data_IF_562041767234
#
_entry.id   IF_562041767234
#
_cell.length_a   1.000
_cell.length_b   1.000
_cell.length_c   1.000
_cell.angle_alpha   90.00
_cell.angle_beta   90.00
_cell.angle_gamma   90.00
#
_symmetry.space_group_name_H-M   'P 1'
#
loop_
_entity.id
_entity.type
_entity.pdbx_description
1 polymer ?
#
# COMPACT_ATOMS: atom_id res chain seq x y z
N UNK A 1 -6.91 -6.98 -10.99
CA UNK A 1 -6.71 -5.76 -9.52
C UNK A 1 -5.58 -6.87 -8.33
N UNK A 2 -4.93 -6.51 -7.71
CA UNK A 2 -4.01 -7.69 -6.67
C UNK A 2 -5.01 -8.17 -5.84
N UNK A 3 -6.16 -7.68 -5.37
CA UNK A 3 -7.56 -7.99 -4.74
C UNK A 3 -9.00 -7.04 -5.28
N UNK A 4 -9.49 -7.87 -4.50
CA UNK A 4 -11.28 -7.51 -4.90
C UNK A 4 -11.07 -6.34 -4.27
N UNK A 5 -11.58 -5.48 -5.29
CA UNK A 5 -12.02 -3.53 -4.35
C UNK A 5 -12.96 -3.33 -4.85
N UNK A 6 -13.28 -1.67 -4.57
CA UNK A 6 -13.93 -0.77 -5.26
C UNK A 6 -12.87 -0.24 -6.23
N UNK A 7 -13.23 0.87 -7.57
CA UNK A 7 -12.47 1.43 -8.02
C UNK A 7 -13.03 2.64 -8.44
N UNK A 8 -12.40 3.72 -7.37
CA UNK A 8 -12.79 4.66 -7.99
C UNK A 8 -12.05 5.75 -8.84
N UNK A 9 -11.10 5.78 -9.41
CA UNK A 9 -10.59 6.31 -10.30
C UNK A 9 -8.96 5.23 -11.15
N UNK A 10 -9.28 5.85 -11.97
CA UNK A 10 -8.09 5.75 -13.10
C UNK A 10 -6.87 6.61 -13.29
N UNK A 11 -5.71 6.47 -13.47
CA UNK A 11 -4.32 7.29 -14.25
C UNK A 11 -3.71 6.64 -15.38
N UNK A 12 -3.95 7.14 -16.44
CA UNK A 12 -3.47 6.76 -17.59
C UNK A 12 -2.30 7.80 -17.90
N UNK A 13 -1.28 6.80 -17.65
CA UNK A 13 -0.19 7.74 -17.56
C UNK A 13 0.33 8.03 -18.99
N UNK A 14 0.82 9.32 -19.78
CA UNK A 14 1.78 9.20 -21.13
C UNK A 14 2.68 9.91 -21.49
N UNK A 15 3.27 9.82 -19.99
CA UNK A 15 4.68 10.18 -20.01
C UNK A 15 5.36 9.76 -20.69
N UNK A 16 6.71 10.65 -21.01
CA UNK A 16 7.31 10.24 -22.16
C UNK A 16 6.71 9.81 -23.81
N UNK A 17 5.63 9.84 -24.19
CA UNK A 17 4.88 9.83 -25.30
C UNK A 17 4.53 10.24 -26.40
N UNK A 18 5.16 11.70 -26.98
CA UNK A 18 5.50 12.69 -27.21
C UNK A 18 4.31 12.64 -28.76
N UNK A 19 4.60 11.97 -29.43
CA UNK A 19 4.48 11.53 -30.58
C UNK A 19 3.46 10.30 -30.99
N UNK A 20 3.89 9.08 -29.95
CA UNK A 20 3.27 7.86 -30.01
C UNK A 20 2.75 7.66 -29.09
N UNK A 21 1.66 8.58 -28.20
CA UNK A 21 0.74 7.93 -27.28
C UNK A 21 -0.33 7.38 -27.77
N UNK A 22 -1.24 6.87 -26.82
CA UNK A 22 -2.53 5.76 -27.44
C UNK A 22 -3.17 7.23 -27.46
N UNK A 23 -3.78 7.71 -28.77
CA UNK A 23 -4.60 9.36 -28.74
C UNK A 23 -6.33 8.98 -27.63
N UNK A 24 -6.60 7.48 -27.49
CA UNK A 24 -7.83 6.88 -26.79
C UNK A 24 -7.48 5.88 -26.06
N UNK A 25 -8.70 5.89 -24.87
CA UNK A 25 -8.82 4.98 -24.04
C UNK A 25 -10.20 4.23 -23.43
N UNK A 26 -10.34 2.89 -23.21
CA UNK A 26 -11.39 2.62 -22.22
C UNK A 26 -10.98 1.78 -21.22
N UNK A 27 -11.73 1.56 -19.98
CA UNK A 27 -11.15 0.68 -19.33
C UNK A 27 -12.67 -0.07 -19.29
N UNK A 28 -12.38 -1.50 -19.38
CA UNK A 28 -13.69 -2.59 -18.61
C UNK A 28 -13.04 -3.39 -17.48
N UNK A 29 -14.07 -3.84 -16.53
CA UNK A 29 -13.77 -4.61 -15.35
C UNK A 29 -14.81 -5.78 -15.56
N UNK A 30 -14.29 -6.61 -14.71
CA UNK A 30 -15.06 -7.44 -14.24
C UNK A 30 -15.00 -8.17 -12.45
N UNK A 31 -16.03 -8.66 -12.34
CA UNK A 31 -16.22 -9.85 -10.96
C UNK A 31 -16.08 -10.87 -11.17
N UNK A 32 -14.67 -11.20 -11.09
CA UNK A 32 -14.86 -13.19 -10.72
C UNK A 32 -15.56 -13.49 -9.01
N UNK A 33 -15.56 -14.61 -9.10
CA UNK A 33 -15.47 -14.83 -7.32
C UNK A 33 -13.69 -15.29 -6.84
N UNK A 34 -13.90 -14.47 -5.29
CA UNK A 34 -12.54 -15.26 -4.89
C UNK A 34 -11.90 -16.01 -4.89
N UNK A 35 -12.60 -17.23 -4.80
CA UNK A 35 -11.92 -18.13 -5.06
C UNK A 35 -11.43 -18.43 -6.52
N UNK A 36 -10.24 -18.47 -6.82
CA UNK A 36 -9.31 -18.25 -8.02
C UNK A 36 -10.04 -20.44 -8.41
N UNK A 37 -10.30 -21.38 -7.19
CA UNK A 37 -11.13 -22.47 -8.36
C UNK A 37 -12.64 -22.38 -9.20
N UNK A 38 -13.01 -21.39 -8.99
CA UNK A 38 -14.00 -21.26 -9.47
C UNK A 38 -13.83 -20.46 -10.91
N UNK A 39 -12.79 -19.50 -11.40
CA UNK A 39 -11.82 -18.92 -12.51
C UNK A 39 -12.27 -19.84 -13.71
N UNK A 40 -12.69 -18.61 -14.76
CA UNK A 40 -12.44 -19.82 -16.01
C UNK A 40 -10.77 -20.09 -16.12
N UNK A 41 -10.89 -21.15 -16.63
CA UNK A 41 -9.38 -22.34 -16.69
C UNK A 41 -8.60 -20.83 -17.45
N UNK A 42 -8.71 -20.15 -18.62
CA UNK A 42 -8.30 -19.41 -19.25
C UNK A 42 -7.41 -18.28 -18.49
N UNK A 43 -8.43 -18.52 -17.18
CA UNK A 43 -7.63 -16.80 -16.20
C UNK A 43 -7.08 -17.71 -15.19
N UNK A 44 -7.31 -19.01 -14.81
CA UNK A 44 -6.36 -19.20 -14.27
C UNK A 44 -4.78 -19.94 -14.82
N UNK A 45 -4.74 -20.27 -16.01
CA UNK A 45 -3.48 -20.10 -16.97
C UNK A 45 -2.95 -19.18 -17.26
N UNK A 46 -3.38 -18.03 -17.69
CA UNK A 46 -3.21 -16.98 -18.00
C UNK A 46 -2.24 -16.44 -16.22
N UNK A 47 -3.02 -16.51 -15.43
CA UNK A 47 -2.77 -16.04 -13.54
C UNK A 47 -1.27 -16.62 -13.54
N UNK A 48 -1.28 -18.14 -13.59
CA UNK A 48 0.01 -18.74 -13.28
C UNK A 48 0.89 -18.80 -15.00
N UNK A 49 0.91 -18.48 -15.20
CA UNK A 49 2.35 -17.99 -16.32
C UNK A 49 3.05 -16.60 -16.08
N UNK A 50 1.83 -15.66 -15.51
CA UNK A 50 2.31 -14.65 -15.33
C UNK A 50 3.90 -14.71 -15.05
N UNK A 51 4.90 -13.56 -15.39
CA UNK A 51 6.30 -13.99 -15.22
C UNK A 51 6.79 -13.01 -14.11
N UNK A 52 7.38 -13.90 -12.80
CA UNK A 52 7.32 -13.37 -11.11
C UNK A 52 9.21 -12.67 -11.52
N UNK A 53 8.93 -11.57 -11.76
CA UNK A 53 9.80 -10.15 -12.04
C UNK A 53 11.18 -10.19 -13.03
N UNK A 54 10.94 -10.96 -13.98
CA UNK A 54 11.75 -10.35 -15.49
C UNK A 54 10.53 -10.00 -16.14
N UNK A 55 11.24 -8.41 -15.85
CA UNK A 55 10.63 -7.01 -16.87
C UNK A 55 11.08 -6.80 -18.39
N UNK A 56 10.86 -8.03 -19.26
CA UNK A 56 11.55 -7.80 -20.52
C UNK A 56 10.53 -6.56 -21.46
N UNK A 57 11.31 -6.02 -21.89
CA UNK A 57 11.16 -4.97 -22.56
C UNK A 57 10.94 -5.15 -24.19
N UNK A 58 9.23 -5.22 -24.78
CA UNK A 58 9.95 -5.75 -26.01
C UNK A 58 9.09 -7.10 -26.11
N UNK A 59 8.12 -7.65 -25.38
CA UNK A 59 7.36 -8.64 -25.44
C UNK A 59 5.96 -8.29 -25.72
N UNK A 60 5.81 -9.63 -26.45
CA UNK A 60 4.01 -9.61 -26.90
C UNK A 60 3.62 -10.74 -26.38
N UNK A 61 2.40 -11.05 -26.05
CA UNK A 61 1.70 -12.08 -25.61
C UNK A 61 1.83 -13.17 -26.56
N UNK A 62 2.02 -14.29 -26.41
CA UNK A 62 1.99 -15.79 -27.76
C UNK A 62 0.84 -15.94 -27.75
N UNK A 63 0.56 -16.34 -29.50
CA UNK A 63 -0.91 -16.53 -30.13
C UNK A 63 -1.62 -18.07 -28.75
N UNK A 64 -1.15 -18.35 -28.03
CA UNK A 64 -1.93 -19.18 -27.04
C UNK A 64 -2.00 -17.96 -26.05
N UNK A 65 -1.53 -17.61 -25.55
CA UNK A 65 -2.15 -16.44 -24.42
C UNK A 65 -3.33 -15.93 -25.02
N UNK A 66 -2.94 -15.21 -26.11
CA UNK A 66 -3.82 -14.61 -26.78
C UNK A 66 -5.46 -15.42 -27.28
N UNK A 67 -5.53 -16.20 -27.53
CA UNK A 67 -6.18 -17.44 -27.86
C UNK A 67 -7.13 -17.92 -25.93
N UNK A 68 -6.53 -18.01 -24.84
CA UNK A 68 -6.41 -18.30 -23.65
C UNK A 68 -7.63 -16.56 -23.24
N UNK A 69 -6.55 -15.44 -23.64
CA UNK A 69 -7.54 -14.48 -23.04
C UNK A 69 -8.97 -13.86 -23.96
N UNK A 70 -8.91 -14.39 -25.32
CA UNK A 70 -10.42 -14.60 -25.82
C UNK A 70 -11.54 -15.05 -25.10
N UNK A 71 -11.24 -16.60 -24.67
CA UNK A 71 -12.08 -17.21 -23.72
C UNK A 71 -12.38 -16.56 -22.69
N UNK A 72 -12.06 -15.44 -22.05
CA UNK A 72 -12.31 -14.65 -21.16
C UNK A 72 -13.65 -13.77 -21.72
N UNK A 73 -14.11 -13.59 -22.88
CA UNK A 73 -15.12 -13.05 -23.26
C UNK A 73 -14.88 -11.47 -22.52
N UNK A 74 -14.23 -11.16 -23.06
CA UNK A 74 -13.53 -9.68 -22.16
C UNK A 74 -14.54 -8.52 -23.09
N UNK A 75 -15.04 -8.67 -23.63
CA UNK A 75 -16.00 -7.69 -24.78
C UNK A 75 -17.22 -7.23 -24.19
N UNK A 76 -17.64 -8.63 -23.38
CA UNK A 76 -19.17 -8.62 -22.53
C UNK A 76 -18.75 -8.00 -20.78
N UNK A 77 -17.36 -7.42 -21.10
CA UNK A 77 -17.25 -6.58 -19.62
C UNK A 77 -17.26 -5.11 -19.24
N UNK A 78 -17.56 -4.89 -18.20
CA UNK A 78 -18.17 -3.68 -18.01
C UNK A 78 -17.53 -2.54 -17.97
N UNK A 79 -17.96 -1.27 -18.93
CA UNK A 79 -17.17 0.05 -19.31
C UNK A 79 -17.38 0.39 -18.00
N UNK A 80 -15.75 1.07 -17.66
CA UNK A 80 -15.38 1.36 -15.90
C UNK A 80 -15.22 3.21 -16.30
N UNK A 81 -14.52 3.27 -17.58
CA UNK A 81 -14.10 4.12 -18.27
C UNK A 81 -14.69 4.08 -19.83
N UNK A 82 -15.33 5.29 -20.21
CA UNK A 82 -15.89 5.36 -21.48
C UNK A 82 -14.33 5.40 -22.57
N UNK A 83 -14.96 5.42 -24.06
CA UNK A 83 -13.92 5.80 -24.41
C UNK A 83 -13.79 7.77 -24.53
N UNK A 84 -11.98 7.22 -24.47
CA UNK A 84 -12.02 8.86 -23.64
C UNK A 84 -10.52 9.15 -24.33
N UNK A 85 -10.41 10.51 -24.46
CA UNK A 85 -9.28 11.08 -25.01
C UNK A 85 -7.59 11.44 -23.99
N UNK A 86 -7.02 10.97 -24.56
CA UNK A 86 -5.81 10.97 -23.57
C UNK A 86 -4.44 12.50 -24.56
N UNK A 87 -3.97 12.78 -23.68
CA UNK A 87 -2.69 13.96 -24.16
C UNK A 87 -1.58 13.13 -24.50
N UNK A 88 -0.77 13.97 -25.41
CA UNK A 88 0.66 13.64 -25.70
C UNK A 88 2.18 13.79 -25.17
N UNK A 89 2.82 12.71 -24.82
CA UNK A 89 3.85 13.39 -23.82
C UNK A 89 4.48 14.77 -23.51
N UNK A 90 3.91 14.64 -22.23
CA UNK A 90 4.76 15.96 -21.10
C UNK A 90 3.57 17.06 -21.45
N UNK A 91 2.90 17.13 -20.42
CA UNK A 91 2.84 18.44 -20.14
C UNK A 91 3.57 18.16 -18.45
N UNK A 92 4.92 17.94 -18.38
CA UNK A 92 5.77 17.44 -17.29
C UNK A 92 5.87 16.70 -16.37
N UNK A 93 4.63 15.43 -17.01
CA UNK A 93 5.03 13.93 -16.95
C UNK A 93 3.41 13.79 -16.51
N UNK A 94 2.55 14.02 -17.72
CA UNK A 94 0.87 14.12 -17.79
C UNK A 94 0.17 12.40 -17.18
N UNK A 95 -0.38 12.58 -16.27
CA UNK A 95 -0.92 11.82 -15.48
C UNK A 95 -2.16 12.25 -16.43
N UNK A 96 -3.44 11.04 -16.78
CA UNK A 96 -4.62 11.21 -17.31
C UNK A 96 -5.63 10.89 -16.28
N UNK A 97 -5.97 11.49 -15.25
CA UNK A 97 -6.87 11.31 -14.06
C UNK A 97 -8.30 11.57 -14.21
N UNK A 98 -8.77 9.95 -14.29
CA UNK A 98 -10.12 10.01 -14.20
C UNK A 98 -11.03 9.40 -13.70
N UNK A 99 -12.35 10.33 -13.00
CA UNK A 99 -13.47 9.53 -12.09
C UNK A 99 -13.95 7.86 -13.19
N UNK A 100 -14.07 6.81 -12.29
CA UNK A 100 -14.92 6.04 -12.97
C UNK A 100 -16.59 5.86 -13.46
N UNK A 101 -17.20 5.30 -13.87
CA UNK A 101 -18.79 4.81 -14.02
C UNK A 101 -19.06 4.28 -13.07
N UNK A 102 -18.70 3.39 -12.74
CA UNK A 102 -18.80 2.27 -11.92
C UNK A 102 -18.07 1.41 -11.02
N UNK A 103 -18.01 1.84 -9.57
CA UNK A 103 -17.27 1.40 -8.64
C UNK A 103 -16.83 -0.22 -8.23
N UNK A 104 -17.89 -0.84 -8.81
CA UNK A 104 -17.55 -2.38 -8.87
C UNK A 104 -18.42 -2.72 -7.53
N UNK A 105 -18.23 -3.99 -7.27
CA UNK A 105 -16.64 -4.52 -6.62
C UNK A 105 -16.18 -5.04 -8.28
N UNK A 106 -14.91 -4.85 -8.21
CA UNK A 106 -14.34 -5.68 -9.62
C UNK A 106 -13.47 -6.29 -8.42
N UNK A 107 -12.28 -7.75 -9.71
CA UNK A 107 -11.48 -8.10 -9.46
C UNK A 107 -10.27 -7.88 -10.49
N UNK A 108 -10.82 -7.72 -11.93
CA UNK A 108 -10.32 -7.38 -13.02
C UNK A 108 -10.35 -6.06 -13.62
N UNK A 109 -9.44 -5.93 -14.32
CA UNK A 109 -9.31 -4.66 -15.47
C UNK A 109 -8.68 -4.89 -16.95
N UNK A 110 -9.59 -4.60 -17.58
CA UNK A 110 -9.13 -4.47 -19.07
C UNK A 110 -8.92 -2.86 -19.67
N UNK A 111 -7.57 -2.83 -20.05
CA UNK A 111 -7.28 -1.38 -20.75
C UNK A 111 -7.29 -1.91 -21.98
N UNK A 112 -8.25 -0.65 -22.88
CA UNK A 112 -8.19 -0.56 -23.95
C UNK A 112 -7.66 0.81 -24.62
N UNK A 113 -7.06 0.55 -25.80
CA UNK A 113 -6.23 1.37 -26.64
C UNK A 113 -6.48 1.35 -28.20
N UNK A 114 -6.63 2.89 -28.44
CA UNK A 114 -7.68 3.12 -29.71
C UNK A 114 -6.40 3.98 -30.38
N UNK A 115 -6.04 3.89 -31.81
CA UNK A 115 -6.25 2.48 -32.12
C UNK A 115 -4.87 1.82 -31.76
N UNK A 116 -4.44 2.37 -31.18
CA UNK A 116 -2.61 1.58 -30.71
C UNK A 116 -1.96 2.94 -30.14
N UNK A 117 -0.70 2.27 -29.62
CA UNK A 117 0.33 3.60 -29.42
C UNK A 117 0.86 3.49 -28.19
N UNK A 118 1.54 4.13 -27.35
CA UNK A 118 2.22 3.89 -26.31
C UNK A 118 1.58 4.58 -25.01
N UNK A 119 1.30 3.85 -23.37
CA UNK A 119 1.21 4.38 -21.98
C UNK A 119 2.17 4.18 -21.33
N UNK A 120 2.53 4.72 -20.49
CA UNK A 120 3.96 4.38 -19.57
C UNK A 120 3.47 3.72 -18.47
N UNK A 121 2.37 4.11 -17.82
CA UNK A 121 1.66 3.49 -16.41
C UNK A 121 0.21 3.12 -16.50
N UNK A 122 -0.23 2.30 -16.25
CA UNK A 122 -1.81 2.61 -15.04
C UNK A 122 -1.45 2.31 -13.94
N UNK A 123 -2.52 3.25 -12.83
CA UNK A 123 -2.93 3.23 -12.11
C UNK A 123 -4.44 3.09 -11.43
N UNK A 124 -4.47 2.51 -10.54
CA UNK A 124 -6.23 1.94 -11.05
C UNK A 124 -6.27 2.22 -9.26
N UNK A 125 -6.78 3.47 -8.66
CA UNK A 125 -7.19 3.42 -7.25
C UNK A 125 -8.34 3.53 -6.86
N UNK A 126 -8.32 3.00 -5.50
CA UNK A 126 -9.87 2.70 -4.82
C UNK A 126 -9.31 1.95 -3.24
N UNK A 127 -10.40 1.13 -2.99
CA UNK A 127 -10.44 0.59 -1.96
C UNK A 127 -10.23 -1.27 -1.91
N UNK A 128 -9.97 -1.84 -1.00
CA UNK A 128 -10.40 -3.09 -1.36
C UNK A 128 -11.16 -3.60 -0.13
N UNK A 129 -12.06 -4.72 -0.75
CA UNK A 129 -13.11 -4.88 -0.31
C UNK A 129 -12.97 -6.44 0.45
N UNK A 130 -12.45 -6.64 1.70
CA UNK A 130 -13.05 -7.94 2.28
C UNK A 130 -14.03 -7.90 3.35
N UNK A 131 -15.06 -9.58 2.97
CA UNK A 131 -15.55 -10.08 3.75
C UNK A 131 -15.08 -10.30 5.24
N UNK A 132 -15.41 -9.19 6.23
CA UNK A 132 -15.08 -9.72 7.18
C UNK A 132 -16.24 -10.43 8.22
N UNK A 133 -17.64 -10.37 7.43
CA UNK A 133 -18.24 -11.77 7.83
C UNK A 133 -17.90 -13.13 7.97
N UNK A 134 -17.05 -13.30 7.06
CA UNK A 134 -16.66 -14.41 7.00
C UNK A 134 -15.43 -14.79 7.69
N UNK A 135 -14.71 -13.90 8.49
CA UNK A 135 -13.25 -13.81 9.42
C UNK A 135 -14.15 -13.88 11.06
N UNK A 136 -13.46 -15.15 11.80
CA UNK A 136 -14.05 -15.50 12.77
C UNK A 136 -13.16 -14.47 13.85
N UNK A 137 -13.82 -14.10 14.92
CA UNK A 137 -13.14 -12.57 15.80
C UNK A 137 -12.07 -13.58 16.65
N UNK A 138 -11.99 -14.60 16.47
CA UNK A 138 -10.50 -15.28 17.25
C UNK A 138 -9.31 -15.46 16.18
N UNK A 139 -9.84 -15.37 14.71
CA UNK A 139 -8.87 -15.02 13.72
C UNK A 139 -7.91 -13.80 13.87
N UNK A 140 -6.36 -14.34 13.96
CA UNK A 140 -4.96 -13.31 14.16
C UNK A 140 -4.93 -12.76 12.82
N UNK A 141 -5.16 -11.87 12.33
CA UNK A 141 -4.98 -11.21 11.05
C UNK A 141 -4.01 -9.22 10.58
N UNK A 142 -2.97 -9.36 10.14
CA UNK A 142 -2.80 -7.93 9.91
C UNK A 142 -3.76 -7.11 9.92
N UNK A 143 -4.12 -6.73 11.07
CA UNK A 143 -4.61 -5.08 10.40
C UNK A 143 -4.72 -4.06 9.63
N UNK A 144 -3.35 -3.73 9.59
CA UNK A 144 -2.78 -2.74 9.33
C UNK A 144 -2.98 -2.95 7.51
N UNK A 145 -2.31 -4.22 7.34
CA UNK A 145 -2.35 -4.63 5.98
C UNK A 145 -3.24 -3.97 4.68
N UNK A 146 -2.59 -3.85 3.79
CA UNK A 146 -3.48 -2.99 2.81
C UNK A 146 -4.37 -4.37 1.82
N UNK A 147 -4.07 -5.08 2.41
CA UNK A 147 -4.74 -6.71 1.60
C UNK A 147 -6.16 -6.52 2.78
N UNK A 148 -6.16 -5.97 3.59
CA UNK A 148 -6.93 -6.17 4.68
C UNK A 148 -7.64 -4.70 4.37
N UNK A 149 -7.43 -3.93 3.59
CA UNK A 149 -8.18 -2.55 3.63
C UNK A 149 -7.48 -1.28 4.79
N UNK A 150 -6.59 -1.79 5.34
CA UNK A 150 -5.48 -0.66 5.69
C UNK A 150 -5.13 0.34 4.70
N UNK A 151 -5.07 1.77 5.17
CA UNK A 151 -4.69 2.96 4.57
C UNK A 151 -3.71 3.92 5.31
N UNK A 152 -3.26 4.62 4.53
CA UNK A 152 -2.29 5.96 5.07
C UNK A 152 -3.36 7.16 5.15
N UNK A 153 -3.41 7.92 6.39
CA UNK A 153 -4.17 9.02 6.53
C UNK A 153 -3.32 9.85 6.48
N UNK A 154 -2.27 10.00 6.73
CA UNK A 154 -1.32 11.22 7.13
C UNK A 154 0.36 10.92 7.46
N UNK A 155 1.08 11.37 6.77
CA UNK A 155 2.48 11.43 7.27
C UNK A 155 3.09 12.99 7.19
N UNK A 156 4.18 13.39 7.54
CA UNK A 156 5.05 13.93 7.92
C UNK A 156 6.15 14.46 6.70
N UNK A 157 6.59 13.07 6.67
CA UNK A 157 7.73 13.22 5.74
C UNK A 157 7.87 11.85 4.35
N UNK A 158 8.22 12.01 3.34
CA UNK A 158 8.25 10.78 2.65
C UNK A 158 9.25 10.90 2.08
N UNK A 159 10.62 11.00 2.02
CA UNK A 159 11.95 11.45 1.17
C UNK A 159 12.22 10.10 -0.36
N UNK A 160 12.25 9.17 0.37
CA UNK A 160 12.30 7.87 -0.71
C UNK A 160 11.52 6.83 0.23
N UNK A 161 10.42 6.21 -0.67
CA UNK A 161 9.60 5.59 -0.81
C UNK A 161 8.25 6.08 -0.25
N UNK A 162 7.43 5.42 0.34
CA UNK A 162 5.93 6.25 1.18
C UNK A 162 5.63 5.29 2.05
N UNK A 163 4.67 5.69 3.08
CA UNK A 163 4.05 5.11 4.14
C UNK A 163 3.29 3.99 3.96
N UNK A 164 2.84 3.69 2.53
CA UNK A 164 1.76 2.66 1.97
C UNK A 164 2.77 1.70 1.60
N UNK A 165 3.75 1.42 1.94
CA UNK A 165 4.84 0.90 2.08
C UNK A 165 5.25 -0.19 2.98
N UNK A 166 4.91 0.55 3.86
CA UNK A 166 5.12 -0.04 4.95
C UNK A 166 4.15 -1.58 5.26
N UNK A 167 2.34 -1.15 4.30
CA UNK A 167 1.63 -2.18 4.75
C UNK A 167 1.57 -3.20 3.31
N UNK A 168 2.54 -2.77 3.10
CA UNK A 168 2.29 -3.87 1.11
C UNK A 168 2.93 -5.32 1.61
N UNK A 169 2.17 -6.32 0.80
CA UNK A 169 1.77 -7.73 1.34
C UNK A 169 3.48 -7.90 1.57
N UNK A 170 3.91 -9.05 1.88
CA UNK A 170 5.17 -9.65 2.03
C UNK A 170 5.81 -8.84 2.50
N UNK A 171 7.47 -9.30 3.03
CA UNK A 171 8.88 -8.60 2.86
C UNK A 171 8.86 -7.69 1.44
N UNK A 172 9.72 -6.62 1.95
CA UNK A 172 10.38 -5.52 0.75
C UNK A 172 11.30 -6.44 0.02
N UNK A 173 11.32 -6.02 -1.15
CA UNK A 173 12.57 -6.80 -1.92
C UNK A 173 13.75 -5.78 -1.99
N UNK A 174 13.66 -4.74 -1.68
CA UNK A 174 15.16 -4.12 -1.91
C UNK A 174 14.65 -2.15 -0.75
N UNK A 175 15.34 -1.32 -0.63
CA UNK A 175 14.77 -0.40 -0.38
C UNK A 175 14.06 0.41 -0.20
N UNK A 176 13.80 0.26 -1.90
CA UNK A 176 12.92 1.17 -2.53
C UNK A 176 11.45 0.81 -2.17
N UNK A 177 11.04 -0.50 -1.99
CA UNK A 177 10.01 -1.10 -1.41
C UNK A 177 9.64 -0.54 0.11
N UNK A 178 10.21 0.56 0.64
CA UNK A 178 9.96 0.96 2.32
C UNK A 178 9.53 2.15 1.94
N UNK A 179 9.64 2.33 3.40
CA UNK A 179 9.64 3.95 3.65
C UNK A 179 10.43 4.91 3.95
N UNK A 180 11.34 5.79 3.52
CA UNK A 180 12.39 6.11 4.49
C UNK A 180 11.67 8.00 4.45
N UNK A 181 12.29 8.38 5.57
CA UNK A 181 12.49 10.42 5.83
C UNK A 181 14.06 10.94 5.63
N UNK A 182 13.64 12.24 5.34
CA UNK A 182 14.74 12.93 5.18
C UNK A 182 15.54 12.75 6.36
N UNK A 183 17.31 12.68 6.62
CA UNK A 183 18.02 12.91 7.72
C UNK A 183 17.47 14.46 8.34
N UNK A 184 17.11 14.58 9.59
CA UNK A 184 17.12 15.76 10.64
C UNK A 184 18.15 16.26 10.69
N UNK A 185 18.33 17.67 10.09
CA UNK A 185 19.41 18.76 10.60
C UNK A 185 19.69 19.19 11.52
N UNK A 186 18.20 18.72 12.41
CA UNK A 186 18.50 19.15 14.00
C UNK A 186 19.37 18.37 14.90
N UNK A 187 19.49 16.96 13.85
CA UNK A 187 20.68 16.20 14.86
C UNK A 187 21.90 16.35 15.79
N UNK A 188 22.30 16.52 16.99
CA UNK A 188 23.45 16.88 17.82
C UNK A 188 24.62 16.17 16.82
N UNK A 189 26.10 17.00 16.28
CA UNK A 189 26.77 16.58 16.12
C UNK A 189 27.81 15.20 17.11
N UNK A 190 27.26 15.26 18.25
CA UNK A 190 27.48 14.40 19.12
C UNK A 190 26.54 13.39 19.88
N UNK A 191 26.13 12.41 19.19
CA UNK A 191 24.93 11.52 19.75
C UNK A 191 25.34 11.16 21.22
N UNK A 192 24.24 11.26 22.19
CA UNK A 192 24.10 10.58 23.83
C UNK A 192 23.58 9.61 23.98
N UNK A 193 23.58 8.65 24.00
CA UNK A 193 22.48 7.51 24.32
C UNK A 193 21.96 7.09 25.84
N UNK A 194 21.08 7.50 26.42
CA UNK A 194 20.42 7.45 27.75
C UNK A 194 21.42 6.46 28.34
N UNK A 195 22.02 6.39 29.71
CA UNK A 195 22.61 5.51 29.80
C UNK A 195 21.48 4.48 30.18
N UNK A 196 20.47 4.10 31.36
CA UNK A 196 19.52 3.77 31.54
C UNK A 196 18.65 2.85 30.88
N UNK A 197 18.17 2.98 29.35
CA UNK A 197 17.58 2.57 27.94
C UNK A 197 17.98 2.38 27.23
N UNK A 198 19.58 3.00 26.95
CA UNK A 198 20.10 3.11 25.68
C UNK A 198 19.96 3.80 24.57
N UNK A 199 18.76 4.36 24.25
CA UNK A 199 17.83 5.53 23.31
C UNK A 199 18.72 6.41 22.96
N UNK A 200 18.72 6.66 22.12
CA UNK A 200 19.61 8.24 21.35
C UNK A 200 18.81 9.03 21.77
N UNK A 201 19.44 10.36 22.75
CA UNK A 201 18.88 11.83 23.03
C UNK A 201 18.75 12.24 21.85
N UNK A 202 17.78 12.55 20.87
CA UNK A 202 17.97 13.35 19.76
C UNK A 202 16.18 14.11 19.50
N UNK A 203 16.60 15.51 18.72
CA UNK A 203 15.18 15.97 18.95
C UNK A 203 14.57 15.52 17.59
N UNK A 204 13.20 15.84 17.38
CA UNK A 204 12.74 15.50 16.42
C UNK A 204 12.32 13.45 16.54
N UNK A 205 11.44 13.54 15.18
CA UNK A 205 10.44 12.81 15.32
C UNK A 205 9.49 12.43 13.75
N UNK A 206 10.07 11.50 12.72
CA UNK A 206 9.08 11.64 11.90
C UNK A 206 7.94 10.30 12.23
N UNK A 207 6.80 10.54 11.44
CA UNK A 207 5.53 9.55 11.62
C UNK A 207 4.56 9.67 10.75
N UNK A 208 3.73 8.61 10.46
CA UNK A 208 2.19 8.57 10.02
C UNK A 208 1.92 7.67 10.59
N UNK A 209 0.13 7.67 10.38
CA UNK A 209 -0.82 7.38 10.91
C UNK A 209 -1.46 6.62 9.88
N UNK A 210 -2.27 5.48 10.37
CA UNK A 210 -2.52 4.63 9.47
C UNK A 210 -4.14 3.96 9.87
N UNK A 211 -4.42 3.81 9.38
CA UNK A 211 -6.63 3.26 9.16
C UNK A 211 -5.97 1.78 9.37
N UNK A 212 -6.81 0.67 10.50
CA UNK A 212 -6.79 -0.27 10.06
C UNK A 212 -7.73 -0.92 9.37
N UNK A 213 -7.90 -2.02 8.54
CA UNK A 213 -8.87 -2.23 7.72
C UNK A 213 -10.47 -2.60 8.41
N UNK A 214 -10.13 -2.96 9.59
CA UNK A 214 -10.88 -3.33 10.22
C UNK A 214 -10.47 -3.14 11.70
N UNK A 215 -11.54 -2.47 12.79
CA UNK A 215 -10.97 -2.41 14.20
C UNK A 215 -11.12 -3.60 14.85
N UNK A 216 -9.98 -3.72 15.83
CA UNK A 216 -9.60 -4.76 16.74
C UNK A 216 -8.67 -4.68 17.51
N UNK A 217 -8.19 -5.70 17.93
CA UNK A 217 -7.23 -5.80 19.32
C UNK A 217 -6.14 -5.85 19.14
N UNK A 218 -5.46 -5.43 19.33
CA UNK A 218 -3.73 -5.45 19.06
C UNK A 218 -3.07 -6.47 19.64
N UNK A 219 -2.44 -7.78 19.33
CA UNK A 219 -1.87 -8.45 20.11
C UNK A 219 -0.61 -8.79 19.66
N UNK A 220 -0.02 -8.25 18.80
CA UNK A 220 1.33 -7.99 17.86
C UNK A 220 1.81 -7.30 17.19
N UNK A 221 2.92 -6.66 17.51
CA UNK A 221 3.18 -5.80 16.59
C UNK A 221 4.22 -6.13 15.73
N UNK A 222 4.59 -5.69 14.59
CA UNK A 222 5.91 -6.27 13.85
C UNK A 222 6.47 -5.21 13.45
N UNK A 223 7.67 -4.85 13.31
CA UNK A 223 8.65 -3.57 12.82
C UNK A 223 9.67 -4.37 12.18
N UNK A 224 9.31 -4.02 10.47
CA UNK A 224 10.73 -4.56 9.83
C UNK A 224 11.66 -3.46 9.69
N UNK A 225 12.75 -3.64 9.69
CA UNK A 225 13.74 -2.69 8.79
C UNK A 225 14.57 -3.88 7.89
N UNK A 226 13.88 -3.93 6.92
CA UNK A 226 14.41 -4.84 6.09
C UNK A 226 15.29 -4.12 4.64
N UNK A 227 16.16 -4.69 4.15
CA UNK A 227 17.44 -3.43 3.98
C UNK A 227 17.78 -2.17 4.01
N UNK A 228 17.11 -1.44 5.33
CA UNK A 228 17.67 0.06 6.18
C UNK A 228 18.99 -1.13 6.82
N UNK A 229 19.96 -0.76 6.37
CA UNK A 229 21.22 -1.43 6.85
C UNK A 229 21.87 -0.01 7.64
N UNK A 230 22.03 1.15 7.61
CA UNK A 230 22.48 2.01 7.95
C UNK A 230 21.95 3.43 8.09
N UNK A 231 20.60 3.16 7.75
CA UNK A 231 19.46 4.38 7.69
C UNK A 231 17.84 4.13 8.02
N UNK A 232 18.33 2.46 9.10
CA UNK A 232 16.39 2.57 9.99
C UNK A 232 16.76 3.72 11.05
N UNK A 233 15.79 4.12 11.26
CA UNK A 233 15.78 4.68 12.78
C UNK A 233 15.79 4.16 13.87
N UNK A 234 17.03 4.61 14.83
CA UNK A 234 16.99 4.15 16.07
C UNK A 234 15.82 3.78 17.17
N UNK A 235 14.92 4.07 17.20
CA UNK A 235 14.34 3.70 17.92
C UNK A 235 12.40 4.15 17.16
N UNK A 236 11.53 3.51 17.39
CA UNK A 236 10.05 3.79 17.33
C UNK A 236 8.79 3.94 18.62
N UNK A 237 8.13 4.10 18.48
CA UNK A 237 6.69 4.17 19.62
C UNK A 237 5.44 3.54 18.43
N UNK A 238 4.55 3.12 18.49
CA UNK A 238 3.65 2.71 17.95
C UNK A 238 2.36 3.16 19.17
N UNK A 239 1.59 3.98 18.55
CA UNK A 239 0.58 4.22 19.44
C UNK A 239 -0.82 3.59 18.91
N UNK A 240 -2.25 3.55 19.79
CA UNK A 240 -3.05 3.28 18.31
C UNK A 240 -4.77 4.28 19.32
N UNK A 241 -5.50 4.42 18.65
CA UNK A 241 -7.46 5.05 18.95
C UNK A 241 -7.91 4.47 18.13
N UNK A 242 -9.42 4.11 19.05
CA UNK A 242 -10.44 4.18 18.83
C UNK A 242 -11.13 5.38 18.45
N UNK A 243 -11.14 5.66 16.92
CA UNK A 243 -11.76 7.38 16.29
C UNK A 243 -12.97 7.31 15.49
N UNK A 244 -13.77 7.50 15.80
CA UNK A 244 -15.15 7.71 14.96
C UNK A 244 -15.53 8.93 14.30
N UNK A 245 -14.62 9.75 13.60
CA UNK A 245 -14.70 11.04 12.89
C UNK A 245 -15.91 10.82 11.89
N UNK A 246 -15.88 12.16 11.11
CA UNK A 246 -16.58 12.37 9.87
C UNK A 246 -15.77 11.97 8.79
N UNK A 247 -14.47 12.25 8.81
CA UNK A 247 -13.38 12.05 7.61
C UNK A 247 -12.60 11.63 8.64
N UNK A 248 -10.99 10.44 7.61
CA UNK A 248 -10.24 9.83 8.39
C UNK A 248 -9.27 11.10 8.51
N UNK A 249 -8.89 12.05 8.30
CA UNK A 249 -7.92 13.19 8.42
C UNK A 249 -8.79 13.80 9.37
N UNK A 250 -9.70 13.42 10.18
CA UNK A 250 -10.03 14.35 11.60
C UNK A 250 -9.46 13.69 13.01
N UNK A 251 -8.84 12.59 12.55
CA UNK A 251 -8.03 11.30 13.69
C UNK A 251 -6.67 12.36 14.10
N UNK A 252 -6.36 13.70 13.34
CA UNK A 252 -5.40 14.31 13.54
C UNK A 252 -5.68 15.43 14.47
N UNK A 253 -6.71 15.90 14.69
CA UNK A 253 -7.06 16.57 15.76
C UNK A 253 -6.28 16.45 17.52
N UNK A 254 -5.95 17.43 17.89
CA UNK A 254 -4.77 17.53 19.03
C UNK A 254 -6.11 17.18 20.15
N UNK A 255 -7.36 16.77 20.19
CA UNK A 255 -8.56 16.70 21.22
C UNK A 255 -8.01 15.15 20.77
N UNK A 256 -7.41 14.78 19.93
CA UNK A 256 -7.39 12.59 19.92
C UNK A 256 -6.55 12.22 20.82
N UNK A 257 -7.05 11.19 21.57
CA UNK A 257 -6.22 10.73 22.58
C UNK A 257 -5.55 9.42 22.30
N UNK A 258 -4.14 9.28 21.92
CA UNK A 258 -3.12 8.27 21.47
C UNK A 258 -2.71 7.68 22.58
N UNK A 259 -2.79 6.11 22.45
CA UNK A 259 -2.33 5.34 24.05
C UNK A 259 -1.19 4.71 23.14
N UNK A 260 -0.29 4.52 23.73
CA UNK A 260 1.08 4.02 23.35
C UNK A 260 1.20 2.12 23.53
N UNK A 261 0.81 1.49 21.92
CA UNK A 261 0.73 0.61 22.15
C UNK A 261 2.01 -0.70 22.39
N UNK A 262 2.93 -0.14 21.36
CA UNK A 262 4.18 -0.75 21.68
C UNK A 262 5.16 0.81 22.02
N UNK A 263 5.75 0.98 23.49
CA UNK A 263 6.71 1.95 23.81
C UNK A 263 7.60 2.23 23.19
N UNK A 264 8.70 3.33 23.27
CA UNK A 264 9.82 3.76 22.55
C UNK A 264 10.31 2.46 23.10
N UNK A 265 10.46 1.79 21.30
CA UNK A 265 12.10 0.13 21.39
C UNK A 265 12.77 0.82 20.79
N UNK A 266 14.09 0.07 21.16
CA UNK A 266 15.58 0.40 20.05
C UNK A 266 15.01 -0.62 18.70
N UNK A 267 15.18 0.12 17.34
CA UNK A 267 15.59 -1.00 16.08
C UNK A 267 16.81 -1.66 15.89
N UNK A 268 16.84 -2.74 14.94
CA UNK A 268 18.13 -2.94 14.44
C UNK A 268 18.03 -2.94 13.45
N UNK A 269 19.08 -2.33 12.37
CA UNK A 269 19.88 -2.55 11.13
C UNK A 269 19.09 -3.57 10.58
N UNK A 270 18.50 -3.60 9.45
CA UNK A 270 18.16 -4.70 8.65
C UNK A 270 17.62 -6.15 9.16
N UNK A 271 16.44 -6.14 9.96
CA UNK A 271 15.95 -6.66 11.17
C UNK A 271 14.16 -6.93 11.49
N UNK A 272 14.21 -7.71 10.60
CA UNK A 272 12.08 -8.50 11.52
C UNK A 272 12.27 -8.32 12.60
N UNK A 273 11.79 -7.42 13.63
CA UNK A 273 11.21 -7.41 15.14
C UNK A 273 9.90 -7.91 15.30
N UNK A 274 9.33 -8.53 16.32
CA UNK A 274 8.13 -9.46 16.38
C UNK A 274 7.92 -8.71 18.06
N UNK A 275 6.94 -8.04 18.56
CA UNK A 275 6.73 -7.69 20.29
C UNK A 275 5.26 -8.23 20.29
N UNK A 276 5.01 -8.59 21.10
CA UNK A 276 3.39 -9.11 21.49
C UNK A 276 2.74 -8.57 23.29
N UNK A 277 1.51 -8.74 23.18
CA UNK A 277 1.24 -8.86 24.72
C UNK A 277 1.96 -9.93 25.53
N UNK A 278 1.58 -11.21 24.97
CA UNK A 278 2.21 -12.18 25.57
C UNK A 278 3.80 -12.12 26.27
N UNK A 279 4.49 -11.46 25.28
CA UNK A 279 5.98 -11.13 26.18
C UNK A 279 5.96 -9.95 26.81
N UNK A 280 4.73 -9.22 27.23
CA UNK A 280 4.66 -7.72 27.55
C UNK A 280 5.53 -6.81 27.13
N UNK A 281 5.35 -6.80 25.43
CA UNK A 281 5.82 -5.60 24.75
C UNK A 281 5.04 -4.72 24.43
N UNK A 282 3.86 -5.51 24.46
CA UNK A 282 2.68 -4.27 23.55
C UNK A 282 1.42 -4.44 25.17
N UNK A 283 1.25 -2.96 25.22
CA UNK A 283 -0.21 -2.95 25.73
C UNK A 283 -1.07 -3.60 25.42
N UNK A 284 -1.97 -4.20 25.88
CA UNK A 284 -3.24 -4.57 25.32
C UNK A 284 -4.24 -3.41 25.62
N UNK A 285 -5.09 -3.16 24.17
CA UNK A 285 -6.27 -2.26 24.06
C UNK A 285 -7.26 -2.88 24.28
N UNK A 286 -8.42 -3.19 25.27
CA UNK A 286 -9.23 -4.54 24.71
C UNK A 286 -10.40 -3.89 24.48
N UNK A 287 -10.67 -2.67 24.40
CA UNK A 287 -12.08 -2.25 23.18
C UNK A 287 -11.42 -2.04 21.88
N UNK A 288 -10.06 -2.26 21.54
CA UNK A 288 -9.61 -2.73 20.54
C UNK A 288 -9.17 -0.83 19.85
N UNK A 289 -8.41 -0.85 18.31
CA UNK A 289 -8.23 0.64 18.06
C UNK A 289 -8.78 0.29 16.45
N UNK A 290 -8.70 1.37 15.60
CA UNK A 290 -9.10 1.60 14.26
C UNK A 290 -8.04 2.10 13.62
N UNK A 291 -7.17 3.26 14.50
CA UNK A 291 -6.00 3.76 13.99
C UNK A 291 -4.96 3.71 14.58
N UNK A 292 -4.11 3.35 13.97
CA UNK A 292 -2.66 3.31 14.56
C UNK A 292 -1.28 4.85 13.82
N UNK A 293 -0.82 5.11 14.84
CA UNK A 293 0.20 6.44 14.52
C UNK A 293 1.72 5.28 15.08
N UNK A 294 2.76 5.44 14.12
CA UNK A 294 4.03 4.94 13.96
C UNK A 294 5.06 6.56 14.12
N UNK A 295 5.72 6.36 15.44
CA UNK A 295 6.53 7.34 15.81
C UNK A 295 8.22 6.97 15.51
N UNK A 296 8.98 7.43 14.82
CA UNK A 296 10.31 6.89 14.28
C UNK A 296 11.18 8.06 14.66
N UNK A 297 12.52 7.52 15.25
CA UNK A 297 12.86 8.97 16.16
C UNK A 297 14.31 8.38 16.05
N UNK A 298 15.50 9.32 15.21
CA UNK A 298 14.53 10.80 15.05
C UNK A 298 14.31 11.16 13.13
N UNK A 299 14.56 9.83 13.26
CA UNK A 299 14.32 10.14 11.48
C UNK A 299 15.35 8.57 10.92
N UNK A 300 14.87 7.71 9.72
CA UNK A 300 15.35 7.00 9.09
C UNK A 300 13.94 5.88 8.01
N UNK A 301 14.53 4.52 7.74
CA UNK A 301 13.80 3.78 6.99
C UNK A 301 13.34 2.79 7.40
N UNK A 302 11.92 1.89 7.61
CA UNK A 302 11.16 1.15 8.26
C UNK A 302 10.70 0.39 6.54
N UNK A 303 11.16 -0.88 6.54
CA UNK A 303 10.08 -1.71 5.57
C UNK A 303 8.83 -2.33 5.56
N UNK A 304 8.14 -2.44 6.94
CA UNK A 304 6.83 -2.73 7.14
C UNK A 304 6.83 -3.02 8.85
N UNK A 305 5.26 -2.54 8.68
CA UNK A 305 4.71 -2.31 9.80
C UNK A 305 3.68 -3.77 9.92
#
# INVERSE_FOLDING_TARGET
LGLRGRVAAVDVDTAFFTGNHAPRVSIQAARFASDNSSWPEALRQLSASAPAGERAIGVAASPDQLALAEQLRSHEWTDILQFTELGPGYEETRHNVFKVLEQGPWTHVRLNMFPDGGIARLRVYGSVLKDWTAVPSSQLLDLVSAENGGEVVAFNDAHYGHPKNLIAPGRSETMADGWQTARKKTRPAVLRADPATGLLEVPGKDWCVLKLGHAGVVHEVEVDTNHFKGNFPESCVVFGTSFDGAEDEDVLADSVRWVPILPRIKLEAHKQQRFSVAAGSVALVPEGVNFVKLEMFPDGGISRL
#
